data_IF_207341236495
#
_entry.id   IF_207341236495
#
_cell.length_a   1.000
_cell.length_b   1.000
_cell.length_c   1.000
_cell.angle_alpha   90.00
_cell.angle_beta   90.00
_cell.angle_gamma   90.00
#
_symmetry.space_group_name_H-M   'P 1'
#
loop_
_entity.id
_entity.type
_entity.pdbx_description
1 polymer ?
#
# COMPACT_ATOMS: atom_id res chain seq x y z
N UNK A 1 38.96 50.89 18.58
CA UNK A 1 37.59 50.31 18.71
C UNK A 1 37.35 48.82 17.95
N UNK A 2 38.10 47.94 18.54
CA UNK A 2 38.32 46.67 18.07
C UNK A 2 37.99 45.59 18.85
N UNK A 3 38.61 45.33 20.08
CA UNK A 3 38.39 44.42 20.99
C UNK A 3 37.10 44.42 21.89
N UNK A 4 36.31 45.25 22.23
CA UNK A 4 34.89 44.76 23.06
C UNK A 4 34.30 43.96 22.24
N UNK A 5 34.22 43.90 20.70
CA UNK A 5 33.22 43.40 19.54
C UNK A 5 33.31 41.90 19.80
N UNK A 6 34.61 40.99 19.57
CA UNK A 6 34.91 40.09 19.85
C UNK A 6 34.77 39.43 21.31
N UNK A 7 34.89 40.30 22.10
CA UNK A 7 34.49 39.81 23.57
C UNK A 7 32.64 39.53 23.98
N UNK A 8 32.22 40.32 23.31
CA UNK A 8 30.72 40.13 23.12
C UNK A 8 30.29 38.99 22.61
N UNK A 9 30.92 38.71 21.00
CA UNK A 9 30.49 38.14 20.04
C UNK A 9 30.68 36.56 20.51
N UNK A 10 32.01 35.93 21.77
CA UNK A 10 32.08 35.28 22.03
C UNK A 10 31.50 34.60 23.13
N UNK A 11 30.97 35.82 24.18
CA UNK A 11 29.83 35.41 25.00
C UNK A 11 28.51 34.64 24.31
N UNK A 12 28.17 35.42 23.21
CA UNK A 12 26.65 34.85 22.45
C UNK A 12 26.71 33.70 22.04
N UNK A 13 27.75 33.65 20.98
CA UNK A 13 28.28 31.82 21.13
C UNK A 13 28.41 31.31 21.63
N UNK A 14 28.57 31.62 22.98
CA UNK A 14 28.45 30.32 23.97
C UNK A 14 27.26 30.23 24.51
N UNK A 15 26.50 31.15 24.25
CA UNK A 15 24.59 31.20 25.20
C UNK A 15 24.24 30.47 24.37
N UNK A 16 24.94 30.43 22.48
CA UNK A 16 24.09 30.08 21.78
C UNK A 16 23.98 28.69 22.12
N UNK A 17 25.27 27.70 21.86
CA UNK A 17 26.23 26.61 22.20
C UNK A 17 25.36 25.77 23.61
N UNK A 18 25.46 26.68 24.47
CA UNK A 18 24.64 26.34 26.21
C UNK A 18 22.58 25.91 25.89
N UNK A 19 22.17 26.57 24.71
CA UNK A 19 20.70 26.83 24.63
C UNK A 19 20.39 25.52 23.69
N UNK A 20 21.17 25.44 22.76
CA UNK A 20 21.60 24.31 21.68
C UNK A 20 22.08 23.10 22.36
N UNK A 21 23.01 22.68 23.39
CA UNK A 21 22.84 21.70 23.97
C UNK A 21 21.81 21.31 24.76
N UNK A 22 20.83 22.20 25.61
CA UNK A 22 19.85 22.18 26.15
C UNK A 22 18.71 21.35 25.25
N UNK A 23 18.27 22.09 23.97
CA UNK A 23 17.53 21.80 23.11
C UNK A 23 17.81 20.23 22.36
N UNK A 24 18.81 19.89 22.46
CA UNK A 24 19.24 18.08 21.99
C UNK A 24 18.76 17.46 23.06
N UNK A 25 19.30 18.00 24.28
CA UNK A 25 18.92 17.13 25.43
C UNK A 25 18.12 16.56 25.68
N UNK A 26 16.31 18.02 25.57
CA UNK A 26 15.45 17.69 25.60
C UNK A 26 14.65 16.74 24.36
N UNK A 27 15.38 17.31 23.20
CA UNK A 27 14.77 16.69 22.46
C UNK A 27 15.01 14.94 22.11
N UNK A 28 16.01 14.35 22.24
CA UNK A 28 16.40 13.06 23.04
C UNK A 28 15.23 12.54 23.85
N UNK A 29 15.68 13.20 25.24
CA UNK A 29 14.58 12.93 26.32
C UNK A 29 12.98 12.93 25.56
N UNK A 30 12.30 13.34 24.57
CA UNK A 30 10.80 13.83 24.34
C UNK A 30 11.29 12.48 23.30
N UNK A 31 11.76 12.13 22.66
CA UNK A 31 12.40 11.36 21.65
C UNK A 31 12.14 9.59 22.33
N UNK A 32 12.85 9.26 23.39
CA UNK A 32 13.31 8.20 24.20
C UNK A 32 11.55 7.87 24.77
N UNK A 33 10.95 9.49 25.24
CA UNK A 33 9.59 9.04 25.98
C UNK A 33 8.62 8.62 25.10
N UNK A 34 8.55 9.45 24.05
CA UNK A 34 7.48 8.69 23.22
C UNK A 34 7.61 7.04 22.63
N UNK A 35 9.10 6.85 22.14
CA UNK A 35 9.55 5.21 22.14
C UNK A 35 9.30 4.89 23.22
N UNK A 36 9.35 4.89 24.59
CA UNK A 36 8.40 3.96 25.84
C UNK A 36 7.10 3.94 25.84
N UNK A 37 6.29 4.91 25.17
CA UNK A 37 5.20 5.03 25.28
C UNK A 37 4.40 4.07 24.01
N UNK A 38 5.06 4.10 23.02
CA UNK A 38 4.98 3.37 21.53
C UNK A 38 4.97 2.33 22.15
N UNK A 39 6.05 1.71 22.78
CA UNK A 39 6.32 -0.01 22.89
C UNK A 39 5.40 -0.10 24.20
N UNK A 40 5.38 0.39 25.01
CA UNK A 40 3.93 0.26 25.95
C UNK A 40 2.49 -0.41 25.13
N UNK A 41 2.35 0.90 24.02
CA UNK A 41 0.73 0.32 23.49
C UNK A 41 0.61 -0.79 22.68
N UNK A 42 1.88 -1.06 21.70
CA UNK A 42 2.53 -1.92 20.77
C UNK A 42 1.93 -3.22 22.35
N UNK A 43 2.52 -3.14 22.62
CA UNK A 43 3.08 -4.56 24.30
C UNK A 43 1.74 -4.45 24.98
N UNK A 44 0.78 -3.68 25.02
CA UNK A 44 -0.40 -3.88 25.57
C UNK A 44 -1.77 -4.03 24.58
N UNK A 45 -1.71 -3.89 23.38
CA UNK A 45 -2.35 -4.59 21.99
C UNK A 45 -2.26 -5.92 21.54
N UNK A 46 -0.49 -6.31 21.50
CA UNK A 46 -0.34 -7.59 21.58
C UNK A 46 -0.59 -8.51 22.46
N UNK A 47 -1.06 -8.09 23.73
CA UNK A 47 -1.32 -8.75 25.22
C UNK A 47 -2.60 -9.02 25.29
N UNK A 48 -3.35 -8.12 24.55
CA UNK A 48 -4.97 -8.31 24.65
C UNK A 48 -5.47 -9.08 23.44
N UNK A 49 -4.90 -8.77 22.27
CA UNK A 49 -4.92 -9.76 21.35
C UNK A 49 -4.35 -11.23 21.60
N UNK A 50 -3.26 -11.36 21.99
CA UNK A 50 -3.25 -12.96 22.51
C UNK A 50 -4.20 -13.65 22.93
N UNK A 51 -4.53 -12.80 24.45
CA UNK A 51 -5.23 -13.17 24.86
C UNK A 51 -7.16 -14.09 24.91
N UNK A 52 -7.29 -13.45 23.27
CA UNK A 52 -8.87 -13.42 23.13
C UNK A 52 -8.87 -14.23 21.59
N UNK A 53 -7.55 -15.05 21.09
CA UNK A 53 -7.59 -15.76 19.83
C UNK A 53 -8.80 -16.83 19.33
N UNK A 54 -9.58 -16.51 18.61
CA UNK A 54 -10.18 -17.44 17.64
C UNK A 54 -8.97 -18.58 16.91
N UNK A 55 -9.46 -20.02 17.00
CA UNK A 55 -8.65 -21.09 16.82
C UNK A 55 -8.72 -20.49 15.30
N UNK A 56 -6.63 -21.37 14.93
CA UNK A 56 -6.01 -20.81 13.64
C UNK A 56 -6.72 -21.29 13.03
N UNK A 57 -6.87 -20.51 11.45
CA UNK A 57 -7.59 -20.96 10.60
C UNK A 57 -6.66 -22.12 9.77
N UNK A 58 -6.62 -23.19 9.05
CA UNK A 58 -5.45 -24.17 8.58
C UNK A 58 -4.65 -23.15 7.55
N UNK A 59 -3.38 -23.32 7.62
CA UNK A 59 -2.43 -22.69 6.54
C UNK A 59 -2.94 -23.52 5.33
N UNK A 60 -3.25 -22.59 4.58
CA UNK A 60 -4.10 -22.86 2.48
C UNK A 60 -2.55 -23.77 2.10
N UNK A 61 -3.12 -25.12 2.19
CA UNK A 61 -2.30 -26.57 1.27
C UNK A 61 -3.07 -26.58 0.30
N UNK A 62 -3.81 -26.13 -0.01
CA UNK A 62 -5.06 -26.41 -1.46
C UNK A 62 -4.64 -25.02 -2.46
N UNK A 63 -3.18 -25.69 -3.47
CA UNK A 63 -2.88 -24.96 -4.73
C UNK A 63 -3.89 -25.03 -5.33
N UNK A 64 -5.40 -25.28 -5.40
CA UNK A 64 -6.25 -25.69 -6.48
C UNK A 64 -7.18 -24.16 -6.05
N UNK A 65 -7.74 -23.49 -4.99
CA UNK A 65 -8.00 -22.20 -4.87
C UNK A 65 -7.76 -21.34 -5.05
N UNK A 66 -6.22 -20.89 -4.62
CA UNK A 66 -5.44 -20.04 -4.75
C UNK A 66 -5.53 -19.72 -6.57
N UNK A 67 -5.08 -20.63 -7.05
CA UNK A 67 -4.57 -20.52 -8.79
C UNK A 67 -5.74 -20.39 -9.45
N UNK A 68 -7.22 -20.73 -8.96
CA UNK A 68 -8.60 -20.55 -9.15
C UNK A 68 -8.78 -19.20 -9.34
N UNK A 69 -8.63 -19.08 -8.14
CA UNK A 69 -8.71 -17.32 -7.56
C UNK A 69 -8.30 -16.61 -8.05
N UNK A 70 -6.85 -16.61 -8.43
CA UNK A 70 -5.71 -15.49 -9.37
C UNK A 70 -6.79 -15.25 -10.96
N UNK A 71 -7.05 -16.88 -11.35
CA UNK A 71 -7.39 -16.90 -12.88
C UNK A 71 -8.74 -15.97 -12.98
N UNK A 72 -9.17 -16.02 -11.97
CA UNK A 72 -10.66 -15.28 -12.34
C UNK A 72 -10.28 -14.12 -11.56
N UNK A 73 -9.61 -13.25 -10.76
CA UNK A 73 -9.00 -12.36 -10.61
C UNK A 73 -8.28 -11.48 -11.32
N UNK A 74 -7.55 -11.69 -12.22
CA UNK A 74 -6.85 -11.09 -13.36
C UNK A 74 -8.51 -11.08 -14.55
N UNK A 75 -9.17 -11.88 -14.24
CA UNK A 75 -10.38 -11.72 -15.84
C UNK A 75 -11.33 -11.41 -14.90
N UNK A 76 -11.71 -10.21 -14.14
CA UNK A 76 -12.65 -9.79 -13.43
C UNK A 76 -13.55 -9.35 -14.69
N UNK A 77 -14.83 -9.87 -14.97
CA UNK A 77 -15.91 -9.55 -16.07
C UNK A 77 -15.60 -7.33 -16.10
N UNK A 78 -16.03 -6.75 -16.88
CA UNK A 78 -16.01 -5.26 -16.75
C UNK A 78 -17.58 -4.65 -16.16
N UNK A 79 -18.71 -6.11 -16.20
CA UNK A 79 -20.02 -5.59 -15.93
C UNK A 79 -19.99 -5.67 -14.40
N UNK A 80 -19.44 -6.72 -13.84
CA UNK A 80 -18.93 -6.98 -12.12
C UNK A 80 -18.44 -5.49 -11.78
N UNK A 81 -17.28 -5.02 -12.30
CA UNK A 81 -16.62 -3.51 -11.72
C UNK A 81 -17.84 -2.81 -12.17
N UNK A 82 -18.78 -3.01 -13.27
CA UNK A 82 -19.38 -1.54 -13.35
C UNK A 82 -21.49 -1.27 -12.67
N UNK A 83 -21.07 -2.85 -11.73
CA UNK A 83 -22.24 -3.11 -10.69
C UNK A 83 -21.57 -2.86 -9.38
N UNK A 84 -20.40 -2.82 -9.22
CA UNK A 84 -19.93 -2.31 -8.41
C UNK A 84 -20.66 -0.90 -7.58
N UNK A 85 -20.39 -0.63 -6.21
CA UNK A 85 -20.81 0.65 -5.22
C UNK A 85 -20.23 1.84 -5.54
N UNK A 86 -20.60 2.92 -5.82
CA UNK A 86 -19.83 4.35 -6.09
C UNK A 86 -18.17 4.63 -5.14
N UNK A 87 -16.94 4.42 -5.25
CA UNK A 87 -15.68 4.19 -4.73
C UNK A 87 -16.28 5.67 -3.16
N UNK A 88 -15.37 5.20 -2.37
CA UNK A 88 -15.51 6.14 -1.57
C UNK A 88 -14.11 6.91 -1.61
N UNK A 89 -14.57 8.44 -1.29
CA UNK A 89 -12.95 9.20 -1.05
C UNK A 89 -11.85 8.85 -0.80
N UNK A 90 -11.84 7.76 0.71
CA UNK A 90 -10.84 7.41 1.38
C UNK A 90 -10.18 6.46 0.27
N UNK A 91 -10.79 5.67 -0.56
CA UNK A 91 -9.94 4.75 -1.86
C UNK A 91 -9.14 5.88 -2.58
N UNK A 92 -9.63 6.85 -2.63
CA UNK A 92 -8.71 7.57 -3.78
C UNK A 92 -7.14 8.03 -3.14
N UNK A 93 -6.53 7.97 -4.69
CA UNK A 93 -5.01 8.26 -4.18
C UNK A 93 -5.03 9.66 -4.07
N UNK A 94 -4.17 10.00 -3.05
CA UNK A 94 -3.62 11.07 -2.67
C UNK A 94 -2.20 11.77 -3.23
N UNK A 95 -2.49 13.05 -4.24
CA UNK A 95 -2.26 14.28 -4.80
C UNK A 95 -0.49 14.13 -3.87
N UNK A 96 0.48 13.94 -4.36
CA UNK A 96 1.88 14.35 -3.59
C UNK A 96 2.56 15.60 -4.02
N UNK A 97 2.57 16.65 -3.35
CA UNK A 97 3.25 18.03 -3.19
C UNK A 97 4.96 17.95 -3.89
N UNK A 98 4.65 18.68 -5.22
CA UNK A 98 5.96 18.75 -5.49
C UNK A 98 6.33 17.49 -6.06
N UNK A 99 5.59 16.59 -6.94
CA UNK A 99 5.79 15.74 -7.34
C UNK A 99 6.75 15.84 -8.92
N UNK A 100 7.33 15.04 -9.10
CA UNK A 100 7.48 15.01 -10.46
C UNK A 100 6.76 13.33 -11.43
N UNK A 101 6.92 12.98 -11.99
CA UNK A 101 6.30 12.27 -13.10
C UNK A 101 7.17 11.06 -13.53
N UNK A 102 6.88 9.66 -12.40
CA UNK A 102 8.03 8.92 -12.60
C UNK A 102 7.77 7.77 -14.16
N UNK A 103 8.58 7.46 -14.34
CA UNK A 103 8.36 6.65 -15.77
C UNK A 103 9.30 5.79 -16.31
N UNK A 104 8.87 4.64 -16.64
CA UNK A 104 9.90 3.57 -16.73
C UNK A 104 9.87 3.46 -18.70
N UNK A 105 10.75 2.97 -19.06
CA UNK A 105 11.01 2.84 -20.56
C UNK A 105 10.00 3.51 -21.08
N UNK A 106 9.70 5.09 -20.93
CA UNK A 106 8.59 6.06 -21.38
C UNK A 106 7.15 5.54 -20.90
N UNK A 107 6.99 4.72 -20.29
CA UNK A 107 5.80 4.62 -19.57
C UNK A 107 5.57 5.34 -18.36
N UNK A 108 4.14 5.70 -17.78
CA UNK A 108 4.14 5.87 -16.73
C UNK A 108 4.32 4.68 -15.70
N UNK A 109 5.09 4.72 -14.73
CA UNK A 109 5.20 3.95 -13.88
C UNK A 109 4.59 3.81 -12.28
N UNK A 110 4.07 2.82 -12.15
CA UNK A 110 3.48 2.16 -11.49
C UNK A 110 4.07 1.90 -10.12
N UNK A 111 4.56 2.20 -8.66
CA UNK A 111 5.38 1.43 -7.71
C UNK A 111 4.60 0.91 -6.35
N UNK A 112 4.67 -0.45 -6.20
CA UNK A 112 4.13 -1.64 -5.17
C UNK A 112 5.16 -1.23 -4.11
N UNK A 113 5.30 -1.11 -2.88
CA UNK A 113 6.07 -1.34 -1.49
C UNK A 113 5.27 -1.96 -0.80
N UNK A 114 5.61 -2.94 -0.45
CA UNK A 114 4.88 -3.72 0.81
C UNK A 114 5.82 -4.82 1.52
N UNK A 115 5.43 -5.98 2.00
CA UNK A 115 5.81 -6.84 2.93
C UNK A 115 4.78 -8.02 2.60
N UNK A 116 5.13 -9.82 2.35
CA UNK A 116 4.35 -10.52 2.52
C UNK A 116 3.59 -10.66 3.96
N UNK A 117 4.22 -10.15 4.91
CA UNK A 117 3.98 -10.86 7.07
C UNK A 117 2.10 -9.81 6.79
N UNK A 118 2.50 -8.75 5.99
CA UNK A 118 1.76 -7.13 6.42
C UNK A 118 0.50 -7.85 5.61
N UNK A 119 -0.67 -7.89 6.56
CA UNK A 119 -2.44 -8.30 6.22
C UNK A 119 -2.83 -6.78 5.38
N UNK A 120 -2.62 -5.90 5.45
CA UNK A 120 -3.25 -4.87 5.03
C UNK A 120 -2.71 -4.79 3.47
N UNK A 121 -1.51 -5.01 3.12
CA UNK A 121 -0.38 -5.54 1.88
C UNK A 121 -1.24 -6.78 1.29
N UNK A 122 -1.45 -7.60 2.23
CA UNK A 122 -2.11 -8.58 1.64
C UNK A 122 -3.63 -8.62 0.76
N UNK A 123 -4.90 -7.53 1.76
CA UNK A 123 -5.39 -7.06 0.90
C UNK A 123 -5.71 -5.92 -0.26
N UNK A 124 -4.58 -5.23 -0.06
CA UNK A 124 -4.02 -4.02 -1.34
C UNK A 124 -3.46 -5.23 -2.65
N UNK A 125 -2.94 -5.98 -2.32
CA UNK A 125 -3.04 -6.91 -3.43
C UNK A 125 -4.06 -7.53 -4.67
N UNK A 126 -5.12 -8.04 -3.77
CA UNK A 126 -6.44 -8.24 -4.74
C UNK A 126 -6.94 -6.89 -5.41
N UNK A 127 -6.67 -5.60 -4.89
CA UNK A 127 -7.26 -4.19 -5.29
C UNK A 127 -6.09 -4.08 -6.84
N UNK A 128 -5.19 -4.05 -6.19
CA UNK A 128 -3.79 -3.75 -7.19
C UNK A 128 -3.96 -5.31 -8.26
N UNK A 129 -3.96 -6.41 -8.00
CA UNK A 129 -3.82 -7.40 -9.66
C UNK A 129 -5.03 -7.18 -10.08
N UNK A 130 -6.45 -6.81 -9.53
CA UNK A 130 -7.82 -7.01 -10.75
C UNK A 130 -7.44 -5.25 -11.17
N UNK A 131 -7.25 -4.40 -10.59
CA UNK A 131 -7.13 -3.26 -11.87
C UNK A 131 -5.64 -2.86 -12.49
N UNK A 132 -4.54 -3.89 -12.42
CA UNK A 132 -3.71 -4.02 -13.11
C UNK A 132 -3.99 -4.88 -14.50
N UNK A 133 -4.61 -5.66 -13.95
CA UNK A 133 -4.75 -6.48 -15.16
C UNK A 133 -6.21 -6.50 -16.42
N UNK A 134 -6.28 -5.40 -16.13
CA UNK A 134 -6.54 -4.38 -17.33
C UNK A 134 -6.40 -3.93 -18.14
N UNK A 135 -4.79 -3.21 -17.68
CA UNK A 135 -3.66 -2.46 -18.64
C UNK A 135 -2.68 -3.44 -19.17
N UNK A 136 -2.92 -4.99 -18.60
CA UNK A 136 -1.95 -5.48 -19.39
C UNK A 136 -1.96 -7.21 -18.63
N UNK A 137 -0.71 -7.80 -17.98
CA UNK A 137 -0.66 -8.93 -17.93
C UNK A 137 0.25 -9.53 -17.27
N UNK A 138 0.08 -10.44 -15.83
CA UNK A 138 1.02 -11.21 -14.64
C UNK A 138 1.37 -12.08 -15.45
N UNK A 139 2.61 -12.47 -14.76
CA UNK A 139 3.71 -13.71 -15.14
C UNK A 139 4.16 -13.82 -13.30
N UNK A 140 3.67 -15.12 -12.87
CA UNK A 140 4.79 -15.58 -11.96
C UNK A 140 4.69 -15.46 -10.46
N UNK A 141 2.91 -14.24 -10.48
CA UNK A 141 2.43 -14.16 -9.29
C UNK A 141 2.22 -15.51 -8.86
N UNK A 142 2.40 -15.86 -7.16
CA UNK A 142 2.53 -16.90 -6.41
C UNK A 142 1.32 -16.35 -4.72
N UNK A 143 1.04 -17.99 -4.92
CA UNK A 143 -0.03 -17.48 -3.35
C UNK A 143 0.65 -17.26 -2.27
N UNK A 144 0.28 -16.93 -1.21
CA UNK A 144 0.74 -16.61 0.25
C UNK A 144 0.04 -16.16 0.87
N UNK A 145 -0.21 -15.81 2.35
CA UNK A 145 -1.39 -15.27 3.38
C UNK A 145 -0.21 -14.08 4.10
N UNK A 146 -0.70 -13.19 4.93
CA UNK A 146 -0.30 -12.60 5.91
C UNK A 146 0.44 -13.52 7.13
N UNK A 147 1.34 -12.70 7.66
CA UNK A 147 1.88 -13.09 9.14
C UNK A 147 0.64 -13.94 10.21
N UNK A 148 0.70 -15.23 10.71
CA UNK A 148 -0.19 -15.70 11.56
C UNK A 148 -0.35 -14.73 12.71
N UNK A 149 0.69 -13.95 13.17
CA UNK A 149 0.31 -12.84 14.04
C UNK A 149 0.37 -11.96 14.45
N UNK A 150 0.00 -11.46 13.19
CA UNK A 150 -0.52 -9.88 13.24
C UNK A 150 -2.30 -9.43 13.31
N UNK A 151 -2.91 -8.88 13.15
CA UNK A 151 -4.16 -8.00 13.38
C UNK A 151 -5.29 -8.92 12.51
N UNK A 152 -4.74 -9.06 11.82
CA UNK A 152 -5.55 -9.94 10.70
C UNK A 152 -4.65 -11.49 9.92
N UNK A 153 -4.58 -12.47 11.18
CA UNK A 153 -3.63 -13.03 10.77
C UNK A 153 -4.10 -14.00 9.90
N UNK A 154 -2.95 -14.82 9.26
CA UNK A 154 -3.34 -15.79 8.15
C UNK A 154 -4.16 -15.38 6.55
N UNK A 155 -4.63 -13.99 6.42
CA UNK A 155 -5.19 -13.12 5.36
C UNK A 155 -4.83 -13.79 3.78
N UNK A 156 -5.38 -14.39 3.34
CA UNK A 156 -5.19 -15.16 1.73
C UNK A 156 -4.67 -13.97 0.89
N UNK A 157 -3.36 -14.38 0.30
CA UNK A 157 -3.26 -12.63 -0.56
C UNK A 157 -2.23 -14.06 -1.76
N UNK A 158 -1.85 -12.74 -2.87
CA UNK A 158 -0.78 -13.41 -3.24
C UNK A 158 0.58 -12.87 -3.54
N UNK A 159 1.55 -12.91 -3.92
CA UNK A 159 2.96 -12.25 -3.79
C UNK A 159 3.54 -11.70 -5.32
N UNK A 160 3.41 -10.53 -4.94
CA UNK A 160 4.37 -9.86 -6.34
C UNK A 160 6.04 -9.92 -6.48
N UNK A 161 6.91 -10.87 -5.60
CA UNK A 161 8.43 -11.45 -5.25
C UNK A 161 8.27 -12.35 -6.47
N UNK A 162 9.18 -11.82 -7.78
CA UNK A 162 9.50 -12.50 -8.75
C UNK A 162 7.92 -12.76 -9.77
N UNK A 163 7.32 -12.33 -9.34
CA UNK A 163 6.48 -11.56 -10.30
C UNK A 163 6.72 -10.92 -11.44
N UNK A 164 6.13 -10.92 -12.93
CA UNK A 164 6.92 -9.82 -13.49
C UNK A 164 5.05 -9.24 -14.23
N UNK A 165 5.16 -8.09 -14.80
CA UNK A 165 3.80 -7.37 -15.55
C UNK A 165 4.18 -6.96 -16.84
N UNK A 166 3.67 -6.87 -17.74
CA UNK A 166 3.61 -6.50 -19.10
C UNK A 166 3.03 -6.06 -19.65
N UNK A 167 2.45 -4.91 -20.12
CA UNK A 167 2.17 -3.55 -20.56
C UNK A 167 2.05 -2.65 -21.74
N UNK A 168 1.31 -2.52 -22.80
CA UNK A 168 1.89 -1.05 -23.53
C UNK A 168 1.22 -0.04 -22.71
N UNK A 169 0.87 0.59 -21.76
CA UNK A 169 0.31 1.78 -21.22
C UNK A 169 0.93 2.40 -20.41
N UNK A 170 1.49 1.19 -19.04
CA UNK A 170 1.77 1.06 -17.90
C UNK A 170 3.24 0.42 -17.68
N UNK A 171 4.28 1.01 -16.75
CA UNK A 171 5.05 -0.15 -16.03
C UNK A 171 4.48 -0.51 -14.75
N UNK A 172 5.12 -1.34 -14.33
CA UNK A 172 4.61 -1.77 -12.66
C UNK A 172 6.26 -2.61 -12.75
N UNK A 173 6.51 -1.95 -10.99
CA UNK A 173 7.63 -2.63 -10.10
C UNK A 173 6.91 -2.74 -8.94
N UNK A 174 7.32 -3.85 -7.87
CA UNK A 174 6.77 -3.95 -7.28
C UNK A 174 7.94 -4.50 -6.04
N UNK A 175 8.38 -4.21 -4.73
CA UNK A 175 9.10 -4.61 -4.09
C UNK A 175 8.29 -4.94 -2.77
N UNK A 176 8.30 -6.69 -2.72
CA UNK A 176 8.34 -7.19 -0.99
C UNK A 176 9.37 -7.29 -0.87
N UNK A 177 9.45 -6.32 0.52
CA UNK A 177 10.59 -6.20 1.33
C UNK A 177 10.57 -7.55 2.38
N UNK A 178 10.00 -8.30 2.40
CA UNK A 178 10.30 -9.58 3.35
C UNK A 178 8.45 -10.31 3.08
N UNK A 179 9.29 -11.88 3.56
CA UNK A 179 8.19 -13.44 3.31
C UNK A 179 7.23 -12.93 4.69
N UNK A 180 6.38 -13.70 4.52
CA UNK A 180 5.41 -13.63 5.81
C UNK A 180 6.11 -14.54 7.27
N UNK A 181 6.69 -14.92 7.37
CA UNK A 181 8.16 -15.07 8.10
C UNK A 181 8.76 -14.04 8.73
N UNK A 182 8.81 -13.21 8.03
CA UNK A 182 9.69 -11.55 8.61
C UNK A 182 11.27 -12.02 7.58
N UNK A 183 11.10 -13.01 6.95
CA UNK A 183 12.55 -13.01 6.65
C UNK A 183 12.71 -12.02 5.35
N UNK A 184 14.12 -11.64 4.35
CA UNK A 184 13.87 -10.65 3.37
C UNK A 184 13.60 -10.89 2.14
N UNK A 185 13.11 -10.47 1.31
CA UNK A 185 12.88 -10.92 -0.07
C UNK A 185 13.14 -9.72 -0.97
N UNK A 186 12.84 -8.74 -1.66
CA UNK A 186 13.83 -7.91 -2.09
C UNK A 186 14.00 -6.63 -1.42
N UNK A 187 15.30 -5.67 -2.13
CA UNK A 187 15.55 -4.88 -1.04
C UNK A 187 15.10 -3.65 -1.96
N UNK A 188 13.98 -2.62 -1.40
CA UNK A 188 13.89 -1.35 -1.84
C UNK A 188 15.40 -0.70 -1.45
N UNK A 189 15.45 -0.12 -3.25
CA UNK A 189 16.47 0.88 -3.73
C UNK A 189 16.58 1.70 -4.23
N UNK A 190 17.94 2.25 -4.70
CA UNK A 190 18.05 3.58 -5.26
C UNK A 190 16.55 4.67 -5.75
N UNK A 191 16.21 4.95 -6.88
CA UNK A 191 14.92 6.01 -6.80
C UNK A 191 13.99 5.96 -6.60
N UNK A 192 13.79 4.75 -6.47
CA UNK A 192 12.30 4.24 -5.48
C UNK A 192 12.36 4.39 -3.81
N UNK A 193 13.68 4.06 -3.31
CA UNK A 193 13.47 4.16 -2.33
C UNK A 193 13.65 5.59 -1.63
N UNK A 194 14.29 6.84 -2.52
CA UNK A 194 13.97 8.07 -2.69
C UNK A 194 12.97 8.53 -2.58
N UNK A 195 12.09 8.14 -3.17
CA UNK A 195 11.10 8.45 -3.46
C UNK A 195 9.97 7.80 -2.30
N UNK A 196 10.28 6.36 -1.76
CA UNK A 196 9.36 6.09 -1.11
C UNK A 196 9.24 7.07 0.52
N UNK A 197 11.08 7.26 0.55
CA UNK A 197 11.29 8.05 1.90
C UNK A 197 10.68 9.24 2.02
N UNK A 198 10.69 10.17 0.78
CA UNK A 198 10.23 11.42 0.48
C UNK A 198 8.92 11.59 0.90
N UNK A 199 7.90 11.03 0.05
CA UNK A 199 6.52 10.85 0.39
C UNK A 199 5.83 9.89 1.43
N UNK A 200 6.44 8.84 2.05
CA UNK A 200 5.96 8.13 2.87
C UNK A 200 6.81 8.24 3.95
N UNK A 201 7.65 9.09 4.80
CA UNK A 201 8.87 9.09 5.80
C UNK A 201 8.62 8.24 6.95
N UNK A 202 6.84 7.58 7.20
CA UNK A 202 6.33 7.17 8.58
C UNK A 202 7.23 5.63 7.79
N UNK A 203 6.83 5.36 6.67
CA UNK A 203 7.38 3.31 6.11
C UNK A 203 6.42 2.99 5.99
N UNK A 204 4.76 3.46 6.20
CA UNK A 204 3.67 2.74 6.16
C UNK A 204 3.90 1.59 5.15
N UNK A 205 3.03 0.48 5.25
CA UNK A 205 3.01 -0.32 4.31
C UNK A 205 1.42 -1.28 4.25
N UNK A 206 1.16 -1.51 3.30
CA UNK A 206 0.89 -1.18 1.88
C UNK A 206 1.29 0.59 1.59
N UNK A 207 2.26 0.67 0.19
CA UNK A 207 2.55 2.02 -0.41
C UNK A 207 2.68 2.07 -2.22
N UNK A 208 1.79 2.47 -2.39
CA UNK A 208 1.62 2.51 -3.99
C UNK A 208 1.32 3.85 -4.71
N UNK A 209 2.54 4.12 -5.46
CA UNK A 209 2.35 5.37 -5.91
C UNK A 209 2.39 5.19 -7.39
N UNK A 210 1.35 6.47 -8.09
CA UNK A 210 0.80 6.15 -9.31
C UNK A 210 2.05 7.43 -10.34
N UNK A 211 2.99 7.10 -10.83
CA UNK A 211 3.32 8.16 -11.74
C UNK A 211 3.86 8.83 -11.26
N UNK A 212 4.68 8.81 -9.87
CA UNK A 212 5.00 9.81 -9.22
C UNK A 212 3.98 10.92 -8.41
N UNK A 213 3.06 10.97 -9.08
CA UNK A 213 2.24 12.32 -8.61
C UNK A 213 0.95 11.96 -7.83
N UNK A 214 0.80 10.59 -7.34
CA UNK A 214 -0.13 9.97 -6.48
C UNK A 214 0.46 9.19 -6.03
N UNK A 215 0.18 8.71 -4.72
CA UNK A 215 -0.12 7.84 -3.12
C UNK A 215 -1.40 7.22 -2.93
N UNK A 216 -1.29 5.95 -2.61
CA UNK A 216 -2.16 5.48 -1.63
C UNK A 216 -1.06 5.33 -0.35
N UNK A 217 -1.61 5.02 0.79
CA UNK A 217 -0.88 4.50 1.69
C UNK A 217 -1.93 3.70 3.03
N UNK A 218 -1.69 2.27 3.42
CA UNK A 218 -2.52 1.80 3.94
C UNK A 218 -3.29 0.72 2.87
N UNK A 219 -3.93 0.20 3.48
CA UNK A 219 -5.07 -0.66 2.63
C UNK A 219 -6.23 -0.14 2.17
N UNK A 220 -6.80 0.28 0.92
CA UNK A 220 -7.55 0.97 -0.04
C UNK A 220 -9.56 0.34 0.08
N UNK A 221 -9.30 -0.78 1.49
CA UNK A 221 -10.59 -1.87 1.74
C UNK A 221 -10.64 -1.81 3.22
N UNK A 222 -11.77 -2.06 3.21
CA UNK A 222 -12.00 -2.95 4.66
C UNK A 222 -11.65 -3.86 5.02
N UNK A 223 -10.60 -4.16 6.10
CA UNK A 223 -9.87 -5.28 6.39
C UNK A 223 -10.61 -6.39 7.21
N UNK A 224 -11.39 -6.05 7.91
CA UNK A 224 -12.56 -7.19 8.58
C UNK A 224 -12.84 -8.06 7.81
N UNK A 225 -13.60 -7.59 6.91
CA UNK A 225 -13.91 -8.32 5.86
C UNK A 225 -13.37 -9.46 5.17
N UNK A 226 -12.04 -9.83 5.33
CA UNK A 226 -10.87 -10.81 4.68
C UNK A 226 -11.04 -11.23 5.88
N UNK A 227 -11.01 -11.31 7.30
CA UNK A 227 -10.72 -12.44 8.42
C UNK A 227 -11.45 -13.81 8.35
N UNK A 228 -10.59 -14.57 8.35
CA UNK A 228 -11.16 -16.12 8.07
C UNK A 228 -11.28 -16.48 6.92
N UNK A 229 -11.45 -15.87 6.32
CA UNK A 229 -11.96 -16.33 4.86
C UNK A 229 -10.84 -17.27 3.63
N UNK A 230 -11.42 -17.59 2.85
CA UNK A 230 -10.55 -18.87 2.14
C UNK A 230 -10.14 -17.83 0.97
N UNK A 231 -9.42 -18.17 -0.19
CA UNK A 231 -9.50 -17.24 -1.52
C UNK A 231 -10.55 -17.61 -2.70
N UNK A 232 -11.38 -18.90 -2.32
CA UNK A 232 -12.75 -19.25 -3.13
C UNK A 232 -13.58 -18.12 -2.34
N UNK A 233 -13.41 -17.98 -1.29
CA UNK A 233 -15.19 -17.14 -0.20
C UNK A 233 -14.42 -15.20 -0.78
N UNK A 234 -13.02 -15.21 -0.97
CA UNK A 234 -12.89 -13.72 -1.52
C UNK A 234 -12.91 -13.43 -2.72
N UNK A 235 -12.32 -14.27 -3.81
CA UNK A 235 -13.16 -14.16 -4.88
C UNK A 235 -14.39 -14.45 -5.50
N UNK A 236 -15.29 -15.27 -4.75
CA UNK A 236 -16.58 -15.32 -4.65
C UNK A 236 -17.35 -14.15 -4.48
N UNK A 237 -16.54 -12.96 -2.85
CA UNK A 237 -17.27 -12.44 -2.59
C UNK A 237 -16.62 -10.86 -3.58
N UNK A 238 -15.49 -10.41 -4.52
CA UNK A 238 -15.72 -9.93 -5.31
C UNK A 238 -16.82 -10.48 -6.91
N UNK A 239 -16.93 -11.44 -7.07
CA UNK A 239 -17.98 -11.38 -8.21
C UNK A 239 -19.51 -11.14 -7.43
N UNK A 240 -19.35 -10.88 -6.10
CA UNK A 240 -20.77 -10.59 -5.67
C UNK A 240 -21.10 -9.00 -5.03
N UNK A 241 -21.40 -7.72 -5.75
CA UNK A 241 -21.28 -6.91 -5.56
C UNK A 241 -22.07 -6.15 -4.55
N UNK A 242 -22.87 -7.17 -3.69
CA UNK A 242 -24.01 -7.24 -2.39
C UNK A 242 -22.69 -7.42 -1.49
N UNK A 243 -22.03 -8.65 -1.54
CA UNK A 243 -20.85 -8.80 -1.00
C UNK A 243 -20.06 -8.12 0.26
N UNK A 244 -19.85 -8.02 1.48
CA UNK A 244 -19.07 -7.19 2.33
C UNK A 244 -17.86 -7.17 1.49
N UNK A 245 -16.66 -8.17 0.92
CA UNK A 245 -16.00 -8.04 0.08
C UNK A 245 -15.91 -6.87 -0.97
N UNK A 246 -17.26 -7.40 -2.25
CA UNK A 246 -17.40 -6.62 -2.87
C UNK A 246 -17.82 -5.25 -3.15
N UNK A 247 -18.26 -4.73 -1.90
CA UNK A 247 -18.35 -3.81 -1.39
C UNK A 247 -17.59 -2.89 -0.52
N UNK A 248 -16.60 -3.66 -0.87
CA UNK A 248 -15.01 -2.19 -0.85
C UNK A 248 -13.96 -2.85 -1.73
N UNK A 249 -13.89 -4.08 -2.17
CA UNK A 249 -13.03 -4.50 -2.97
C UNK A 249 -13.17 -3.66 -4.95
N UNK A 250 -14.11 -3.76 -5.16
CA UNK A 250 -14.55 -3.62 -6.44
C UNK A 250 -14.51 -2.12 -6.67
N UNK A 251 -15.53 -1.22 -5.50
CA UNK A 251 -14.39 0.45 -5.61
C UNK A 251 -13.27 0.54 -5.93
N UNK A 252 -12.44 -0.37 -4.93
CA UNK A 252 -10.98 -0.02 -4.79
C UNK A 252 -10.44 -0.27 -6.12
N UNK A 253 -10.94 -1.43 -6.77
CA UNK A 253 -10.68 -1.61 -7.97
C UNK A 253 -10.32 -0.56 -9.24
N UNK A 254 -11.77 0.04 -8.84
CA UNK A 254 -12.42 1.02 -9.87
C UNK A 254 -12.03 2.25 -9.74
N UNK A 255 -11.02 2.90 -8.53
CA UNK A 255 -10.86 3.92 -8.07
C UNK A 255 -9.19 3.72 -8.58
N UNK A 256 -8.59 2.69 -8.11
CA UNK A 256 -7.02 2.87 -9.11
C UNK A 256 -7.11 2.26 -10.19
N UNK A 257 -7.75 1.62 -10.97
CA UNK A 257 -8.29 1.69 -12.43
C UNK A 257 -8.61 3.29 -12.97
N UNK A 258 -9.38 3.98 -12.63
CA UNK A 258 -9.03 5.20 -12.63
C UNK A 258 -8.22 6.26 -12.82
N UNK A 259 -7.55 6.06 -11.46
CA UNK A 259 -5.98 7.08 -11.16
C UNK A 259 -4.94 6.20 -12.45
N UNK A 260 -5.21 4.64 -13.10
CA UNK A 260 -4.23 4.23 -14.01
C UNK A 260 -4.55 5.19 -15.16
N UNK A 261 -6.21 5.02 -15.17
CA UNK A 261 -6.22 6.07 -16.55
C UNK A 261 -5.84 7.38 -16.66
N UNK A 262 -6.00 8.09 -15.74
CA UNK A 262 -4.97 9.72 -15.93
C UNK A 262 -3.45 9.59 -16.11
N UNK A 263 -3.25 8.24 -16.01
CA UNK A 263 -1.48 7.92 -15.93
C UNK A 263 -0.94 7.69 -16.88
N UNK A 264 -2.40 6.99 -17.89
CA UNK A 264 -1.91 6.65 -19.10
C UNK A 264 -3.08 7.42 -20.35
N UNK A 265 -3.41 8.44 -20.17
CA UNK A 265 -4.16 9.71 -20.93
C UNK A 265 -5.74 8.97 -21.44
N UNK A 266 -5.89 8.28 -20.88
CA UNK A 266 -7.40 7.32 -21.37
C UNK A 266 -7.11 6.03 -22.03
N UNK A 267 -6.09 5.85 -21.41
CA UNK A 267 -5.67 4.46 -22.76
C UNK A 267 -5.53 2.98 -21.81
N UNK A 268 -6.42 1.81 -21.75
CA UNK A 268 -6.64 1.80 -22.72
C UNK A 268 -8.39 2.40 -22.81
N UNK A 269 -8.49 2.49 -23.97
CA UNK A 269 -10.26 3.33 -23.68
C UNK A 269 -10.87 2.37 -23.59
N UNK A 270 -11.34 1.46 -23.93
CA UNK A 270 -12.54 0.68 -23.59
C UNK A 270 -12.68 0.26 -22.07
N UNK A 271 -11.24 0.54 -21.01
CA UNK A 271 -11.31 0.32 -19.81
C UNK A 271 -11.38 2.02 -18.79
N UNK A 272 -10.83 2.64 -19.53
CA UNK A 272 -11.17 4.38 -19.50
C UNK A 272 -12.28 4.98 -19.38
N UNK A 273 -12.91 4.67 -20.39
CA UNK A 273 -14.05 5.14 -20.73
C UNK A 273 -15.72 4.20 -20.11
N UNK A 274 -15.09 3.03 -19.30
CA UNK A 274 -16.28 2.27 -18.68
C UNK A 274 -16.98 3.34 -17.43
N UNK A 275 -18.55 2.80 -17.36
CA UNK A 275 -19.37 3.18 -16.25
C UNK A 275 -18.32 3.46 -14.81
N UNK A 276 -17.86 2.79 -14.70
CA UNK A 276 -17.45 2.36 -13.23
C UNK A 276 -16.05 3.67 -13.04
N UNK A 277 -14.85 3.72 -14.10
CA UNK A 277 -14.13 4.91 -14.18
C UNK A 277 -14.84 5.89 -14.07
N UNK A 278 -15.57 6.38 -14.85
CA UNK A 278 -16.26 7.41 -14.93
C UNK A 278 -16.94 7.81 -13.64
N UNK A 279 -17.19 6.76 -13.12
CA UNK A 279 -18.27 7.33 -11.85
C UNK A 279 -17.24 7.91 -10.48
N UNK A 280 -15.80 6.51 -10.67
CA UNK A 280 -14.62 6.93 -9.96
C UNK A 280 -14.12 8.57 -10.07
N UNK A 281 -13.74 8.93 -11.60
CA UNK A 281 -12.95 9.98 -11.99
C UNK A 281 -13.28 11.23 -11.24
N UNK A 282 -14.61 11.87 -10.98
CA UNK A 282 -14.40 13.11 -9.83
C UNK A 282 -13.94 13.15 -9.06
N UNK A 283 -13.74 11.77 -7.74
CA UNK A 283 -13.39 11.45 -7.07
C UNK A 283 -11.68 12.11 -6.75
N UNK A 284 -11.21 11.92 -7.53
CA UNK A 284 -9.34 11.88 -7.78
C UNK A 284 -8.97 13.42 -7.51
N UNK A 285 -8.00 13.63 -6.84
CA UNK A 285 -7.81 14.52 -6.16
C UNK A 285 -6.89 15.54 -7.94
N UNK A 286 -7.08 16.66 -7.82
CA UNK A 286 -6.29 17.25 -9.22
C UNK A 286 -5.11 17.78 -8.69
#
# INVERSE_FOLDING_TARGET
MGKSNRAAAAERAAQMRAEAARQERQRKQVIAAVIAVVVVIVAVVLGTVVANRPSPSPAATGSTGAEAALAKLVAIPPATLDAAPTPQPSQAPAKLAGATPLTQDGKSKVLYVGAEYCPFCAMERWVMIGALSRFGTFSGIKPTTSSSSDVHPDTPTFSFHGASFTSDHLAFEAVETEDREGKPLDTLEGANAELFKKYNPGGGIPWVNYGGTHATSGATVDATVFDGKTYDQIIAGIYDPTSEIGKTVDPAINMVTAQLCQQTNGQPSNVCASKAVMAATPLLQK
#
